data_IF_212676412655
#
_entry.id   IF_212676412655
#
_cell.length_a   1.000
_cell.length_b   1.000
_cell.length_c   1.000
_cell.angle_alpha   90.00
_cell.angle_beta   90.00
_cell.angle_gamma   90.00
#
_symmetry.space_group_name_H-M   'P 1'
#
loop_
_entity.id
_entity.type
_entity.pdbx_description
1 polymer ?
#
# COMPACT_ATOMS: atom_id res chain seq x y z
N UNK A 1 -10.78 -53.22 34.96
CA UNK A 1 -10.92 -52.58 36.69
C UNK A 1 -9.53 -52.60 36.89
N UNK A 2 -8.93 -50.99 37.02
CA UNK A 2 -9.16 -50.20 38.27
C UNK A 2 -9.61 -48.59 37.83
N UNK A 3 -9.89 -48.00 38.85
CA UNK A 3 -11.36 -47.10 38.99
C UNK A 3 -10.36 -45.48 38.42
N UNK A 4 -11.59 -44.83 38.15
CA UNK A 4 -11.33 -43.57 37.57
C UNK A 4 -11.34 -42.54 38.85
N UNK A 5 -10.40 -41.37 38.75
CA UNK A 5 -9.99 -40.63 39.73
C UNK A 5 -11.06 -39.64 39.42
N UNK A 6 -12.36 -38.82 39.49
CA UNK A 6 -13.02 -38.27 39.51
C UNK A 6 -12.33 -36.89 40.08
N UNK A 7 -12.14 -36.14 39.79
CA UNK A 7 -11.82 -34.08 40.45
C UNK A 7 -13.48 -33.83 40.27
N UNK A 8 -14.09 -33.58 40.91
CA UNK A 8 -15.58 -32.69 40.73
C UNK A 8 -15.34 -31.25 41.98
N UNK A 9 -15.36 -30.62 41.16
CA UNK A 9 -15.45 -29.04 41.31
C UNK A 9 -17.18 -28.74 41.53
N UNK A 10 -17.62 -29.23 42.49
CA UNK A 10 -19.38 -28.57 43.14
C UNK A 10 -19.23 -27.27 42.98
N UNK A 11 -20.28 -26.18 42.29
CA UNK A 11 -20.85 -25.05 42.14
C UNK A 11 -22.35 -25.41 42.21
N UNK A 12 -23.14 -24.36 42.52
CA UNK A 12 -24.82 -24.67 42.69
C UNK A 12 -25.05 -23.92 41.44
N UNK A 13 -25.42 -24.44 40.52
CA UNK A 13 -26.71 -24.16 39.14
C UNK A 13 -26.55 -24.91 38.39
N UNK A 14 -27.20 -25.68 37.83
CA UNK A 14 -27.47 -26.19 36.48
C UNK A 14 -27.60 -25.78 35.24
N UNK A 15 -26.71 -26.66 34.49
CA UNK A 15 -26.55 -26.37 32.60
C UNK A 15 -25.86 -27.76 32.25
N UNK A 16 -25.85 -28.99 32.47
CA UNK A 16 -25.00 -29.56 31.38
C UNK A 16 -25.22 -29.73 30.37
N UNK A 17 -24.43 -29.40 29.52
CA UNK A 17 -24.08 -29.51 28.01
C UNK A 17 -23.21 -30.30 27.74
N UNK A 18 -23.32 -31.82 27.22
CA UNK A 18 -22.27 -32.59 26.16
C UNK A 18 -21.91 -31.66 24.61
N UNK A 19 -20.86 -31.47 25.16
CA UNK A 19 -20.03 -31.21 23.72
C UNK A 19 -19.50 -32.36 23.11
N UNK A 20 -19.41 -33.43 22.16
CA UNK A 20 -19.34 -33.91 21.24
C UNK A 20 -19.03 -33.08 20.36
N UNK A 21 -17.21 -32.73 20.10
CA UNK A 21 -16.22 -32.96 19.01
C UNK A 21 -16.44 -31.93 17.86
N UNK A 22 -16.56 -30.78 17.70
CA UNK A 22 -16.32 -29.64 17.04
C UNK A 22 -15.68 -28.45 17.15
N UNK A 23 -14.07 -28.42 18.00
CA UNK A 23 -13.52 -27.50 18.57
C UNK A 23 -12.58 -27.03 17.85
N UNK A 24 -11.46 -27.91 16.73
CA UNK A 24 -10.25 -27.71 15.86
C UNK A 24 -10.30 -26.26 15.26
N UNK A 25 -11.68 -26.21 14.65
CA UNK A 25 -11.37 -24.99 13.62
C UNK A 25 -12.29 -23.36 14.07
N UNK A 26 -12.39 -23.81 15.13
CA UNK A 26 -13.43 -22.13 15.80
C UNK A 26 -12.55 -21.78 16.82
N UNK A 27 -11.73 -22.28 17.58
CA UNK A 27 -10.39 -21.59 18.45
C UNK A 27 -9.64 -20.85 17.94
N UNK A 28 -9.11 -21.09 16.90
CA UNK A 28 -8.10 -20.52 15.88
C UNK A 28 -8.74 -19.25 15.58
N UNK A 29 -9.50 -19.14 15.08
CA UNK A 29 -10.45 -18.11 14.28
C UNK A 29 -10.80 -17.03 15.29
N UNK A 30 -11.39 -17.58 16.63
CA UNK A 30 -11.89 -16.59 17.49
C UNK A 30 -10.59 -16.15 18.52
N UNK A 31 -9.78 -16.55 18.66
CA UNK A 31 -8.37 -16.30 19.02
C UNK A 31 -7.65 -15.33 18.18
N UNK A 32 -7.64 -15.23 16.60
CA UNK A 32 -7.21 -14.02 15.38
C UNK A 32 -8.10 -13.18 15.74
N UNK A 33 -9.14 -13.37 16.04
CA UNK A 33 -10.13 -12.05 15.96
C UNK A 33 -10.16 -11.16 17.49
N UNK A 34 -9.51 -11.82 18.46
CA UNK A 34 -10.08 -11.42 19.76
C UNK A 34 -8.28 -10.45 20.15
N UNK A 35 -7.39 -11.43 18.57
CA UNK A 35 -6.23 -10.66 18.87
C UNK A 35 -6.03 -9.50 18.18
N UNK A 36 -7.03 -9.43 16.96
CA UNK A 36 -6.86 -8.15 16.61
C UNK A 36 -8.13 -7.35 17.07
N UNK A 37 -8.82 -7.67 17.77
CA UNK A 37 -9.26 -7.13 18.07
C UNK A 37 -9.08 -5.98 19.65
N UNK A 38 -8.36 -6.50 20.36
CA UNK A 38 -7.27 -5.95 21.34
C UNK A 38 -6.23 -5.30 20.94
N UNK A 39 -5.54 -5.90 19.86
CA UNK A 39 -4.59 -4.88 19.14
C UNK A 39 -4.96 -3.61 18.61
N UNK A 40 -6.58 -3.49 17.70
CA UNK A 40 -6.92 -2.26 17.22
C UNK A 40 -6.98 -1.59 18.36
N UNK A 41 -8.01 -1.98 19.31
CA UNK A 41 -8.39 -1.30 20.90
C UNK A 41 -7.27 -0.70 21.75
N UNK A 42 -6.26 -1.13 21.52
CA UNK A 42 -4.65 -0.81 22.16
C UNK A 42 -4.24 0.42 21.34
N UNK A 43 -4.45 -0.05 19.89
CA UNK A 43 -3.93 1.12 18.89
C UNK A 43 -4.28 2.36 19.28
N UNK A 44 -6.17 2.33 19.58
CA UNK A 44 -6.27 3.05 19.10
C UNK A 44 -6.01 4.38 20.56
N UNK A 45 -5.90 3.72 22.11
CA UNK A 45 -5.87 3.85 23.21
C UNK A 45 -4.54 4.79 23.28
N UNK A 46 -3.65 3.89 22.67
CA UNK A 46 -2.04 4.82 22.51
C UNK A 46 -2.33 5.75 21.18
N UNK A 47 -2.57 5.85 20.46
CA UNK A 47 -3.29 7.34 19.56
C UNK A 47 -4.02 8.25 20.22
N UNK A 48 -4.97 7.84 20.86
CA UNK A 48 -5.51 8.67 21.87
C UNK A 48 -4.59 9.74 23.19
N UNK A 49 -3.70 8.63 23.84
CA UNK A 49 -2.76 9.14 24.21
C UNK A 49 -1.70 9.94 24.09
N UNK A 50 -0.88 9.50 22.39
CA UNK A 50 -0.22 10.37 21.94
C UNK A 50 -0.55 11.69 21.41
N UNK A 51 -2.18 11.83 20.93
CA UNK A 51 -2.81 12.66 20.40
C UNK A 51 -2.90 13.76 21.26
N UNK A 52 -3.32 13.44 23.08
CA UNK A 52 -3.46 14.21 23.92
C UNK A 52 -2.38 14.73 24.84
N UNK A 53 -1.24 13.94 24.77
CA UNK A 53 0.31 14.03 25.79
C UNK A 53 1.44 15.15 25.15
N UNK A 54 1.12 14.69 23.22
CA UNK A 54 2.31 15.77 22.29
C UNK A 54 1.52 16.42 21.43
N UNK A 55 1.81 17.72 21.49
CA UNK A 55 1.59 18.68 20.67
C UNK A 55 2.68 18.37 19.27
N UNK A 56 1.55 18.01 18.02
CA UNK A 56 1.70 17.82 16.93
C UNK A 56 1.91 19.28 16.08
N UNK A 57 2.79 19.19 15.37
CA UNK A 57 3.28 20.23 14.27
C UNK A 57 2.20 20.21 13.35
N UNK A 58 1.77 20.91 12.60
CA UNK A 58 0.89 20.79 11.80
C UNK A 58 1.34 19.42 10.38
N UNK A 59 2.15 19.52 10.12
CA UNK A 59 3.48 18.79 9.37
C UNK A 59 3.33 17.02 9.81
N UNK A 60 3.65 17.48 11.66
CA UNK A 60 3.65 15.53 12.12
C UNK A 60 2.07 15.26 11.92
N UNK A 61 1.18 16.23 11.79
CA UNK A 61 -0.40 15.61 12.39
C UNK A 61 -1.21 15.13 11.07
N UNK A 62 -0.37 15.80 9.78
CA UNK A 62 -0.77 15.23 8.80
C UNK A 62 -0.37 13.47 8.36
N UNK A 63 1.42 13.69 8.52
CA UNK A 63 1.85 12.29 8.74
C UNK A 63 1.26 11.49 9.05
N UNK A 64 1.10 11.40 10.70
CA UNK A 64 0.00 10.53 11.28
C UNK A 64 -0.78 10.42 11.13
N UNK A 65 -1.90 11.28 10.27
CA UNK A 65 -2.95 11.08 9.64
C UNK A 65 -2.77 10.13 8.35
N UNK A 66 -1.80 10.57 7.39
CA UNK A 66 -1.66 9.49 6.68
C UNK A 66 -1.09 8.09 6.86
N UNK A 67 -0.41 7.90 8.00
CA UNK A 67 -0.01 6.38 8.26
C UNK A 67 -1.22 5.79 9.06
N UNK A 68 -2.44 6.10 9.29
CA UNK A 68 -3.44 5.85 9.96
C UNK A 68 -4.33 5.25 8.45
N UNK A 69 -4.24 5.59 7.68
CA UNK A 69 -5.42 5.21 6.43
C UNK A 69 -4.77 3.37 6.21
N UNK A 70 -5.93 2.99 6.12
CA UNK A 70 -5.77 1.87 5.15
C UNK A 70 -4.41 1.07 4.62
N UNK A 71 -4.13 -0.04 4.55
CA UNK A 71 -3.03 -0.52 3.93
C UNK A 71 -1.71 0.25 4.09
N UNK A 72 -1.43 1.49 5.18
CA UNK A 72 -0.10 2.01 5.18
C UNK A 72 0.75 1.44 5.61
N UNK A 73 0.07 0.43 6.66
CA UNK A 73 1.51 -0.27 7.49
C UNK A 73 1.61 -1.35 6.61
N UNK A 74 1.02 -1.85 5.68
CA UNK A 74 0.81 -3.61 5.15
C UNK A 74 1.80 -4.06 4.82
N UNK A 75 3.52 -3.13 4.76
CA UNK A 75 4.82 -3.61 3.89
C UNK A 75 5.22 -4.07 5.29
N UNK A 76 5.04 -3.45 6.77
CA UNK A 76 5.30 -3.81 7.94
C UNK A 76 5.57 -5.52 7.95
N UNK A 77 4.29 -5.94 7.22
CA UNK A 77 4.11 -7.40 7.41
C UNK A 77 4.68 -8.37 7.04
N UNK A 78 5.30 -7.91 5.72
CA UNK A 78 6.14 -8.66 4.53
C UNK A 78 7.18 -9.55 5.33
N UNK A 79 7.18 -10.79 4.54
CA UNK A 79 7.91 -11.90 5.29
C UNK A 79 9.19 -11.06 4.13
N UNK A 80 10.74 -11.32 4.26
CA UNK A 80 11.58 -10.93 3.65
C UNK A 80 11.87 -12.23 2.59
N UNK A 81 12.13 -11.83 1.34
CA UNK A 81 11.77 -13.34 0.81
C UNK A 81 12.79 -12.52 -0.68
N UNK A 82 13.59 -12.64 -0.28
CA UNK A 82 14.62 -12.31 -2.28
C UNK A 82 14.37 -12.43 -3.18
N UNK A 83 13.90 -13.21 -3.44
CA UNK A 83 13.26 -14.05 -4.74
C UNK A 83 11.85 -13.35 -5.50
N UNK A 84 11.45 -12.57 -4.48
CA UNK A 84 10.06 -11.66 -4.36
C UNK A 84 10.22 -10.50 -4.72
N UNK A 85 11.58 -10.04 -3.97
CA UNK A 85 12.08 -8.87 -4.47
C UNK A 85 11.58 -7.76 -2.95
N UNK A 86 11.22 -8.64 -2.06
CA UNK A 86 10.65 -8.21 -0.65
C UNK A 86 11.78 -7.67 0.55
N UNK A 87 13.04 -7.76 -0.42
CA UNK A 87 14.40 -7.56 0.47
C UNK A 87 14.52 -5.97 0.80
N UNK A 88 14.56 -4.90 1.87
CA UNK A 88 15.32 -3.62 1.39
C UNK A 88 16.98 -4.02 2.44
N UNK A 89 17.58 -3.07 2.27
CA UNK A 89 19.00 -3.31 3.05
C UNK A 89 18.27 -2.32 4.36
N UNK A 90 19.54 -2.43 4.98
CA UNK A 90 19.52 -1.79 6.17
C UNK A 90 19.51 -0.23 6.50
N UNK A 91 19.79 0.51 5.30
CA UNK A 91 19.82 2.26 4.64
C UNK A 91 18.47 2.40 4.13
N UNK A 92 18.00 1.70 3.33
CA UNK A 92 16.88 1.59 2.57
C UNK A 92 15.66 1.79 4.15
N UNK A 93 15.64 0.59 4.99
CA UNK A 93 14.41 0.60 5.81
C UNK A 93 14.95 1.68 6.84
N UNK A 94 16.09 1.71 7.46
CA UNK A 94 16.17 3.44 8.29
C UNK A 94 15.73 4.84 8.01
N UNK A 95 16.32 4.57 6.59
CA UNK A 95 15.22 5.36 5.61
C UNK A 95 13.49 6.02 6.02
N UNK A 96 12.86 4.53 5.67
CA UNK A 96 11.60 4.55 5.97
C UNK A 96 11.42 4.94 6.83
N UNK A 97 11.74 4.25 8.15
CA UNK A 97 11.37 4.55 9.46
C UNK A 97 11.60 5.83 9.62
N UNK A 98 12.76 6.61 9.12
CA UNK A 98 12.90 7.98 9.93
C UNK A 98 11.68 9.09 8.99
N UNK A 99 11.69 8.53 7.61
CA UNK A 99 10.97 9.45 6.77
C UNK A 99 9.06 9.66 7.62
N UNK A 100 9.08 8.00 7.81
CA UNK A 100 7.45 7.63 8.46
C UNK A 100 7.54 8.11 10.04
N UNK A 101 8.40 8.69 10.80
CA UNK A 101 8.64 8.70 12.16
C UNK A 101 8.60 10.39 12.40
N UNK A 102 9.10 11.69 11.16
CA UNK A 102 9.60 12.43 11.03
C UNK A 102 10.71 12.54 11.85
N UNK A 103 11.70 11.40 11.70
CA UNK A 103 12.87 11.98 11.95
C UNK A 103 13.82 12.34 10.71
N UNK A 104 14.39 13.31 11.18
CA UNK A 104 15.26 14.31 10.40
C UNK A 104 16.40 13.46 9.72
N UNK A 105 16.75 13.47 8.18
CA UNK A 105 16.88 12.77 7.04
C UNK A 105 18.34 13.22 6.45
N UNK A 106 17.73 14.58 5.99
CA UNK A 106 18.71 15.39 5.67
C UNK A 106 19.35 16.75 6.26
N UNK A 107 20.08 17.32 6.13
CA UNK A 107 20.74 18.91 6.99
C UNK A 107 19.58 19.74 5.87
N UNK A 108 19.18 20.87 6.28
CA UNK A 108 18.59 22.19 5.87
C UNK A 108 18.94 22.44 5.38
N UNK A 109 18.42 23.18 4.22
CA UNK A 109 19.01 23.78 3.08
C UNK A 109 20.00 23.68 2.21
N UNK A 110 20.34 22.19 2.42
CA UNK A 110 21.37 21.16 1.26
C UNK A 110 20.77 21.46 0.19
N UNK A 111 21.12 21.90 -1.15
CA UNK A 111 20.76 21.75 -2.77
C UNK A 111 20.94 20.07 -2.94
N UNK A 112 19.35 19.81 -3.73
CA UNK A 112 19.38 18.75 -3.96
C UNK A 112 19.86 18.32 -5.06
N UNK A 113 20.90 17.09 -4.55
CA UNK A 113 22.03 16.76 -5.76
C UNK A 113 21.77 15.98 -7.12
N UNK A 114 20.09 16.15 -6.85
CA UNK A 114 19.89 15.37 -8.17
C UNK A 114 19.39 16.42 -8.94
N UNK A 115 18.55 17.38 -8.96
CA UNK A 115 17.78 18.01 -9.58
C UNK A 115 18.55 19.96 -9.50
N UNK A 116 19.48 19.83 -8.38
CA UNK A 116 20.45 21.39 -8.13
C UNK A 116 19.39 22.60 -8.19
N UNK A 117 17.98 22.15 -8.23
CA UNK A 117 16.82 23.65 -8.64
C UNK A 117 16.12 23.34 -7.02
N UNK A 118 16.41 22.61 -6.19
CA UNK A 118 15.75 23.06 -4.66
C UNK A 118 16.50 22.28 -3.81
N UNK A 119 16.46 23.04 -2.71
CA UNK A 119 17.27 22.58 -1.45
C UNK A 119 16.31 21.46 -0.71
N UNK A 120 17.00 20.06 -0.28
CA UNK A 120 16.06 19.49 0.57
C UNK A 120 15.06 20.09 2.03
N UNK A 121 14.28 19.63 1.92
CA UNK A 121 13.93 19.49 3.44
C UNK A 121 14.29 18.49 4.31
N UNK A 122 14.51 18.52 5.56
CA UNK A 122 14.95 17.76 6.66
C UNK A 122 14.39 16.94 6.70
N UNK A 123 12.87 16.63 6.20
CA UNK A 123 12.09 15.27 6.25
C UNK A 123 12.32 14.60 4.73
N UNK A 124 12.74 14.96 3.78
CA UNK A 124 13.17 14.64 2.68
C UNK A 124 11.50 14.44 1.56
N UNK A 125 10.79 15.31 1.89
CA UNK A 125 9.66 15.64 0.88
C UNK A 125 9.99 16.24 -0.63
N UNK A 126 10.86 16.79 -0.57
CA UNK A 126 11.60 16.83 -1.85
C UNK A 126 12.12 15.80 -2.41
N UNK A 127 12.89 15.45 -1.87
CA UNK A 127 13.21 13.69 -2.14
C UNK A 127 12.62 12.90 -2.87
N UNK A 128 11.36 12.50 -2.18
CA UNK A 128 9.84 11.64 -2.62
C UNK A 128 9.34 12.57 -3.82
N UNK A 129 9.50 13.64 -4.14
CA UNK A 129 8.44 14.53 -4.96
C UNK A 129 9.30 15.19 -6.38
N UNK A 130 10.97 14.94 -5.84
CA UNK A 130 11.85 15.37 -7.44
C UNK A 130 11.84 15.03 -8.27
N UNK A 131 11.18 15.92 -9.04
CA UNK A 131 10.41 15.30 -10.37
C UNK A 131 11.70 15.13 -11.74
N UNK A 132 13.14 15.65 -11.52
CA UNK A 132 14.27 15.38 -11.72
C UNK A 132 14.73 14.02 -12.00
N UNK A 133 14.56 13.23 -11.01
CA UNK A 133 15.21 12.00 -10.69
C UNK A 133 14.31 10.92 -11.95
N UNK A 134 15.11 9.92 -12.07
CA UNK A 134 13.91 8.89 -12.51
C UNK A 134 13.07 8.38 -11.54
N UNK A 135 13.55 8.65 -9.92
CA UNK A 135 13.13 7.65 -9.22
C UNK A 135 11.13 8.10 -8.90
N UNK A 136 10.85 8.97 -9.48
CA UNK A 136 9.44 8.89 -9.73
C UNK A 136 8.67 7.44 -11.04
N UNK A 137 9.61 7.97 -11.67
CA UNK A 137 9.99 6.52 -12.43
C UNK A 137 9.63 5.12 -11.83
N UNK A 138 10.80 5.34 -11.18
CA UNK A 138 11.35 3.94 -10.57
C UNK A 138 10.35 3.73 -9.58
N UNK A 139 9.44 4.29 -8.72
CA UNK A 139 8.69 3.62 -7.56
C UNK A 139 7.63 3.19 -8.52
N UNK A 140 7.52 3.96 -9.45
CA UNK A 140 6.03 3.48 -10.34
C UNK A 140 6.41 2.44 -11.29
N UNK A 141 7.46 2.37 -11.69
CA UNK A 141 7.82 0.85 -12.45
C UNK A 141 8.05 0.00 -11.73
N UNK A 142 8.07 0.04 -10.33
CA UNK A 142 8.55 -1.16 -9.57
C UNK A 142 7.20 -1.53 -8.60
N UNK A 143 6.15 -0.47 -8.58
CA UNK A 143 5.09 -0.86 -8.29
C UNK A 143 3.91 -1.61 -8.99
N UNK A 144 4.26 -1.53 -10.07
CA UNK A 144 3.67 -1.96 -11.46
C UNK A 144 4.21 -3.47 -11.68
N UNK A 145 5.80 -3.32 -11.63
CA UNK A 145 6.17 -4.93 -11.73
C UNK A 145 5.83 -5.56 -10.56
N UNK A 146 5.65 -5.28 -9.82
CA UNK A 146 5.00 -6.39 -8.49
C UNK A 146 3.35 -6.06 -8.76
N UNK A 147 3.21 -5.50 -9.21
CA UNK A 147 1.48 -5.91 -9.32
C UNK A 147 1.50 -6.90 -10.33
N UNK A 148 2.24 -6.25 -11.73
CA UNK A 148 2.34 -7.45 -12.78
C UNK A 148 2.53 -8.95 -12.29
N UNK A 149 3.74 -9.07 -11.47
CA UNK A 149 4.26 -10.29 -10.81
C UNK A 149 2.93 -11.20 -10.02
N UNK A 150 2.42 -10.37 -9.17
CA UNK A 150 1.33 -10.51 -8.74
C UNK A 150 0.00 -11.24 -9.10
N UNK A 151 -0.52 -10.39 -10.31
CA UNK A 151 -1.12 -11.12 -11.22
C UNK A 151 -0.79 -12.36 -11.96
N UNK A 152 -0.06 -12.40 -12.18
CA UNK A 152 0.57 -13.60 -12.88
C UNK A 152 0.60 -15.17 -12.05
N UNK A 153 1.55 -14.68 -11.10
CA UNK A 153 1.25 -15.54 -9.37
C UNK A 153 0.30 -15.94 -9.65
N UNK A 154 -1.29 -15.39 -9.75
CA UNK A 154 -2.43 -15.11 -9.06
C UNK A 154 -3.40 -15.76 -10.52
N UNK A 155 -2.34 -16.36 -11.94
CA UNK A 155 -3.07 -16.98 -12.70
C UNK A 155 -3.95 -16.03 -13.39
N UNK A 156 -3.74 -14.75 -13.42
CA UNK A 156 -4.65 -13.95 -13.92
C UNK A 156 -3.85 -13.35 -15.48
N UNK A 157 -4.41 -13.54 -16.67
CA UNK A 157 -3.16 -13.08 -18.04
C UNK A 157 -3.40 -11.64 -17.84
N UNK A 158 -2.19 -11.12 -17.96
CA UNK A 158 -1.78 -10.03 -18.14
C UNK A 158 -0.66 -9.49 -18.89
N UNK A 159 -0.54 -8.21 -19.25
CA UNK A 159 0.85 -7.96 -20.42
C UNK A 159 0.96 -6.85 -19.74
N UNK A 160 2.51 -6.26 -19.85
CA UNK A 160 3.10 -4.48 -19.12
C UNK A 160 2.75 -3.77 -20.42
N UNK A 161 3.05 -2.95 -19.96
CA UNK A 161 3.08 -1.53 -20.82
C UNK A 161 2.65 -2.44 -22.17
N UNK A 162 1.42 -2.38 -22.43
CA UNK A 162 1.37 -2.82 -23.64
C UNK A 162 0.20 -1.73 -24.69
N UNK A 163 0.57 -1.49 -25.91
CA UNK A 163 0.45 -0.69 -26.74
C UNK A 163 -1.04 -0.31 -26.83
N UNK A 164 -1.61 0.47 -26.33
CA UNK A 164 -3.37 0.96 -26.37
C UNK A 164 -3.51 2.00 -27.51
N UNK A 165 -4.28 1.64 -28.62
CA UNK A 165 -4.64 2.96 -29.98
C UNK A 165 -4.99 3.99 -29.35
N UNK A 166 -5.98 3.68 -28.53
CA UNK A 166 -6.93 4.89 -27.84
C UNK A 166 -6.67 5.46 -26.71
N UNK A 167 -5.35 5.03 -25.44
CA UNK A 167 -5.66 5.89 -24.92
C UNK A 167 -4.34 7.08 -24.99
N UNK A 168 -3.85 7.59 -26.22
CA UNK A 168 -3.35 8.79 -27.08
C UNK A 168 -4.62 9.54 -27.23
N UNK A 169 -4.58 11.02 -26.50
CA UNK A 169 -5.48 12.06 -27.13
C UNK A 169 -4.62 12.54 -27.64
N UNK A 170 -5.62 12.87 -28.73
CA UNK A 170 -5.41 13.15 -30.25
C UNK A 170 -4.42 14.57 -30.35
N UNK A 171 -5.19 15.48 -29.08
CA UNK A 171 -4.25 16.71 -28.99
C UNK A 171 -3.32 16.64 -28.30
N UNK A 172 -2.61 15.97 -27.88
CA UNK A 172 -1.20 15.53 -27.50
C UNK A 172 -0.07 15.73 -28.53
N UNK A 173 -0.51 15.55 -29.35
CA UNK A 173 -0.03 15.16 -30.44
C UNK A 173 1.55 14.70 -30.51
N UNK A 174 0.98 13.15 -29.78
CA UNK A 174 2.40 12.58 -29.39
C UNK A 174 2.30 11.33 -30.84
N UNK A 175 3.41 10.88 -31.68
CA UNK A 175 3.93 10.41 -32.68
C UNK A 175 3.76 8.76 -32.24
N UNK A 176 3.71 8.37 -30.78
CA UNK A 176 3.87 6.86 -30.27
C UNK A 176 2.64 6.92 -29.33
N UNK A 177 1.73 5.29 -29.48
CA UNK A 177 0.43 4.98 -28.54
C UNK A 177 1.05 5.19 -27.37
N UNK A 178 0.20 5.98 -26.31
CA UNK A 178 0.28 5.38 -24.89
C UNK A 178 0.36 4.11 -24.59
N UNK A 179 1.12 3.41 -24.29
CA UNK A 179 0.53 1.94 -23.22
C UNK A 179 0.02 1.96 -21.99
N UNK A 180 -0.88 1.20 -22.26
CA UNK A 180 -1.29 1.00 -20.41
C UNK A 180 -0.14 0.26 -19.41
N UNK A 181 0.25 0.73 -17.99
CA UNK A 181 1.09 0.11 -17.48
C UNK A 181 0.88 -1.17 -17.46
N UNK A 182 -0.34 -1.39 -17.07
CA UNK A 182 -0.82 -3.11 -17.16
C UNK A 182 -2.44 -3.36 -17.81
N UNK A 183 -2.28 -4.18 -18.98
CA UNK A 183 -3.17 -4.28 -19.36
C UNK A 183 -3.81 -6.12 -18.60
N UNK A 184 -4.92 -6.24 -18.39
CA UNK A 184 -5.31 -6.93 -17.41
C UNK A 184 -6.44 -7.71 -18.73
N UNK A 185 -6.39 -9.47 -19.23
CA UNK A 185 -7.13 -9.61 -20.45
C UNK A 185 -8.27 -10.82 -19.32
N UNK A 186 -9.47 -9.98 -19.85
CA UNK A 186 -10.99 -10.76 -19.80
C UNK A 186 -11.03 -10.13 -17.86
N UNK A 187 -10.88 -8.98 -17.64
CA UNK A 187 -11.65 -8.68 -16.48
C UNK A 187 -13.02 -8.77 -15.88
N UNK A 188 -13.59 -7.88 -17.07
CA UNK A 188 -15.10 -7.64 -16.50
C UNK A 188 -15.98 -7.93 -17.22
N UNK A 189 -16.83 -9.12 -17.55
CA UNK A 189 -17.88 -8.90 -18.66
C UNK A 189 -17.20 -9.73 -19.96
N UNK A 190 -15.90 -10.14 -20.00
CA UNK A 190 -15.70 -10.48 -21.14
C UNK A 190 -14.57 -8.87 -21.44
N UNK A 191 -14.17 -7.97 -20.86
CA UNK A 191 -13.78 -6.68 -21.33
C UNK A 191 -12.72 -6.92 -20.44
N UNK A 192 -11.22 -6.44 -21.54
CA UNK A 192 -9.83 -6.36 -20.98
C UNK A 192 -10.22 -4.81 -19.97
N UNK A 193 -9.01 -5.13 -19.07
CA UNK A 193 -9.09 -3.48 -17.72
C UNK A 193 -7.52 -2.72 -18.48
N UNK A 194 -7.80 -1.61 -18.60
CA UNK A 194 -6.52 -1.05 -18.19
C UNK A 194 -6.10 -0.06 -17.29
N UNK A 195 -5.08 -1.21 -16.57
CA UNK A 195 -4.91 -0.60 -15.14
C UNK A 195 -3.36 0.82 -15.34
N UNK A 196 -3.86 1.56 -14.96
CA UNK A 196 -2.97 3.15 -15.20
C UNK A 196 -2.60 3.53 -13.86
N UNK A 197 -1.39 3.31 -13.18
CA UNK A 197 -0.84 3.42 -11.95
C UNK A 197 -0.58 5.15 -11.96
N UNK A 198 -0.40 5.08 -10.54
CA UNK A 198 0.01 7.27 -10.34
C UNK A 198 0.08 7.17 -8.95
N UNK A 199 1.55 7.16 -8.72
CA UNK A 199 1.80 8.14 -7.21
C UNK A 199 1.80 9.10 -6.98
N UNK A 200 1.61 9.50 -5.83
CA UNK A 200 1.22 10.71 -5.05
C UNK A 200 2.38 11.05 -4.07
N UNK A 201 2.57 12.11 -3.51
CA UNK A 201 3.20 12.71 -2.24
C UNK A 201 1.76 13.42 -1.54
N UNK A 202 0.89 13.03 -0.52
CA UNK A 202 0.00 13.72 0.12
C UNK A 202 0.40 15.11 0.59
N UNK A 203 2.07 15.63 1.02
CA UNK A 203 1.59 16.56 1.63
C UNK A 203 2.82 17.75 0.88
N UNK A 204 2.87 17.70 -0.42
CA UNK A 204 3.07 18.71 -1.17
C UNK A 204 2.30 19.73 -1.24
N UNK A 205 2.64 20.60 -0.69
CA UNK A 205 1.94 22.22 -1.08
C UNK A 205 1.05 22.59 0.60
N UNK A 206 1.15 21.51 1.51
CA UNK A 206 0.66 21.58 2.79
C UNK A 206 0.78 22.58 3.25
N UNK A 207 -0.49 22.79 3.69
CA UNK A 207 -0.76 24.67 4.41
C UNK A 207 -0.99 24.70 5.95
N UNK A 208 -0.60 25.27 6.75
CA UNK A 208 -1.01 25.18 8.50
C UNK A 208 -2.30 24.75 8.57
N UNK A 209 -3.02 24.51 7.64
CA UNK A 209 -4.75 24.66 7.56
C UNK A 209 -5.37 23.67 7.13
N UNK A 210 -6.56 22.87 6.79
CA UNK A 210 -7.33 21.90 5.67
C UNK A 210 -6.55 20.59 5.52
N UNK A 211 -5.62 20.20 5.61
CA UNK A 211 -4.54 18.67 5.20
C UNK A 211 -6.45 17.77 5.77
N UNK A 212 -6.20 16.91 4.84
CA UNK A 212 -7.13 15.57 4.92
C UNK A 212 -6.37 14.38 4.32
N UNK A 213 -6.26 13.45 5.15
CA UNK A 213 -5.85 12.24 4.37
C UNK A 213 -6.52 11.95 3.70
N UNK A 214 -5.95 11.01 2.21
CA UNK A 214 -6.60 10.46 1.09
C UNK A 214 -7.48 11.03 0.05
N UNK A 215 -7.09 12.61 0.32
CA UNK A 215 -7.58 13.79 -0.29
C UNK A 215 -6.56 13.77 -1.37
N UNK A 216 -5.23 13.57 -1.48
CA UNK A 216 -4.74 13.72 -2.66
C UNK A 216 -4.47 12.57 -3.78
N UNK A 217 -4.78 11.23 -2.88
CA UNK A 217 -5.31 10.38 -3.91
C UNK A 217 -6.43 10.13 -4.54
N UNK A 218 -7.46 10.47 -4.31
CA UNK A 218 -8.73 10.57 -4.31
C UNK A 218 -8.96 11.70 -5.65
N UNK A 219 -8.14 13.01 -5.46
CA UNK A 219 -8.01 13.54 -7.05
C UNK A 219 -7.01 12.98 -7.92
N UNK A 220 -6.37 12.11 -7.52
CA UNK A 220 -5.32 11.87 -9.00
C UNK A 220 -6.11 10.67 -9.42
N UNK A 221 -6.99 9.97 -8.55
CA UNK A 221 -7.99 8.41 -9.08
C UNK A 221 -8.40 9.71 -9.81
N UNK A 222 -9.48 10.25 -9.41
CA UNK A 222 -10.53 11.36 -10.44
C UNK A 222 -10.06 11.99 -11.94
N UNK A 223 -8.67 12.57 -11.51
CA UNK A 223 -8.07 13.09 -12.64
C UNK A 223 -7.47 11.88 -13.79
N UNK A 224 -7.54 10.52 -12.89
CA UNK A 224 -7.08 9.93 -14.15
C UNK A 224 -8.06 9.44 -14.71
N UNK A 225 -9.16 9.11 -14.47
CA UNK A 225 -10.98 8.63 -14.56
C UNK A 225 -10.94 9.59 -15.41
N UNK A 226 -11.01 11.10 -15.31
CA UNK A 226 -11.27 12.12 -16.34
C UNK A 226 -11.03 11.80 -17.73
N UNK A 227 -9.77 11.63 -17.48
CA UNK A 227 -8.58 11.89 -18.63
C UNK A 227 -8.95 10.28 -19.74
N UNK A 228 -9.41 9.23 -19.05
CA UNK A 228 -8.93 8.24 -19.49
C UNK A 228 -10.52 7.05 -20.02
N UNK A 229 -11.44 7.30 -18.93
CA UNK A 229 -12.05 6.50 -18.96
C UNK A 229 -13.47 6.17 -20.21
N UNK A 230 -13.74 7.46 -20.33
CA UNK A 230 -14.06 7.79 -21.55
C UNK A 230 -13.36 6.91 -23.01
N UNK A 231 -12.35 7.02 -23.25
CA UNK A 231 -11.58 6.48 -24.43
C UNK A 231 -11.25 4.53 -24.21
N UNK A 232 -11.44 4.74 -23.12
CA UNK A 232 -11.89 2.96 -22.84
C UNK A 232 -13.07 2.56 -22.77
N UNK A 233 -14.07 3.04 -22.40
CA UNK A 233 -15.43 2.52 -22.64
C UNK A 233 -15.43 2.69 -23.85
N UNK A 234 -15.56 3.27 -25.12
CA UNK A 234 -15.58 3.43 -26.39
C UNK A 234 -15.25 2.88 -26.95
N UNK A 235 -14.31 1.88 -26.42
CA UNK A 235 -13.12 0.87 -26.71
C UNK A 235 -13.20 -0.50 -26.38
N UNK A 236 -14.49 -0.49 -25.92
CA UNK A 236 -14.73 -1.92 -25.04
C UNK A 236 -13.86 -2.69 -23.79
N UNK A 237 -12.85 -1.06 -23.26
CA UNK A 237 -12.35 -1.88 -22.32
C UNK A 237 -12.69 -1.16 -20.81
N UNK A 238 -12.42 -1.83 -19.52
CA UNK A 238 -12.14 -1.26 -18.27
C UNK A 238 -11.11 -0.46 -17.81
N UNK A 239 -11.32 0.72 -17.60
CA UNK A 239 -10.24 1.58 -17.44
C UNK A 239 -10.21 1.23 -15.63
N UNK A 240 -9.07 1.23 -15.17
CA UNK A 240 -8.59 0.84 -13.52
C UNK A 240 -7.97 1.68 -13.44
N UNK A 241 -7.99 2.75 -12.34
CA UNK A 241 -6.82 3.77 -11.86
C UNK A 241 -6.32 3.51 -10.60
N UNK A 242 -4.76 2.88 -10.40
CA UNK A 242 -4.45 2.73 -9.70
C UNK A 242 -3.53 3.97 -8.91
N UNK A 243 -4.02 4.28 -8.00
CA UNK A 243 -3.41 5.38 -7.47
C UNK A 243 -3.25 5.03 -6.00
N UNK A 244 -1.74 5.82 -5.67
CA UNK A 244 -1.24 5.72 -4.38
C UNK A 244 -0.51 6.65 -3.76
N UNK A 245 -0.44 6.49 -2.28
CA UNK A 245 0.60 7.98 -2.19
C UNK A 245 2.09 7.06 -1.17
N UNK A 246 2.98 8.03 -1.03
CA UNK A 246 4.20 7.70 -0.62
C UNK A 246 4.32 6.71 0.92
N UNK A 247 3.32 6.99 1.60
CA UNK A 247 2.86 6.18 2.76
C UNK A 247 2.64 4.94 3.00
N UNK A 248 2.09 4.71 1.55
CA UNK A 248 1.55 3.50 1.36
C UNK A 248 -0.36 3.47 1.07
N UNK A 249 -1.30 4.73 1.31
CA UNK A 249 -2.40 4.41 1.32
C UNK A 249 -2.69 4.56 0.01
N UNK A 250 -3.96 3.83 -0.32
CA UNK A 250 -4.66 3.32 -1.71
C UNK A 250 -5.30 3.88 -2.08
N UNK A 251 -6.11 4.30 -3.16
CA UNK A 251 -7.16 4.75 -3.67
C UNK A 251 -8.45 3.75 -3.39
N UNK A 252 -10.03 4.25 -3.57
CA UNK A 252 -10.94 3.21 -3.64
C UNK A 252 -10.59 1.52 -4.75
N UNK A 253 -10.92 2.62 -5.79
CA UNK A 253 -10.78 1.38 -6.95
C UNK A 253 -9.57 1.05 -7.07
N UNK A 254 -8.09 1.33 -6.50
CA UNK A 254 -7.16 0.67 -6.36
C UNK A 254 -7.49 -0.92 -5.17
N UNK A 255 -8.16 -0.36 -4.37
CA UNK A 255 -8.06 -1.25 -2.93
C UNK A 255 -9.18 -2.15 -3.62
N UNK A 256 -10.61 -1.78 -4.59
CA UNK A 256 -11.41 -3.11 -4.97
C UNK A 256 -10.52 -3.58 -5.76
N UNK A 257 -9.90 -3.26 -7.06
CA UNK A 257 -8.90 -3.48 -8.02
C UNK A 257 -7.92 -5.14 -6.80
N UNK A 258 -7.60 -4.74 -6.08
CA UNK A 258 -6.59 -5.67 -5.16
C UNK A 258 -7.56 -6.69 -4.46
N UNK A 259 -8.33 -6.24 -3.92
CA UNK A 259 -9.58 -6.67 -3.75
C UNK A 259 -9.72 -8.19 -4.20
N UNK A 260 -9.87 -7.98 -5.60
CA UNK A 260 -10.53 -8.89 -6.59
C UNK A 260 -9.70 -9.82 -6.41
N UNK A 261 -8.12 -9.13 -7.05
CA UNK A 261 -7.03 -10.02 -7.37
C UNK A 261 -7.05 -11.02 -6.13
N UNK A 262 -6.89 -10.26 -4.61
CA UNK A 262 -6.77 -11.48 -3.61
C UNK A 262 -7.79 -12.74 -3.56
N UNK A 263 -9.16 -12.11 -3.75
CA UNK A 263 -10.04 -13.61 -3.94
C UNK A 263 -9.72 -14.08 -4.94
N UNK A 264 -9.35 -14.22 -6.15
CA UNK A 264 -8.50 -15.13 -7.09
C UNK A 264 -7.70 -15.91 -6.39
N UNK A 265 -6.63 -15.34 -6.13
CA UNK A 265 -5.60 -16.15 -4.87
C UNK A 265 -6.21 -16.90 -4.01
N UNK A 266 -6.73 -16.14 -3.22
CA UNK A 266 -7.20 -17.14 -2.24
C UNK A 266 -8.04 -18.18 -2.72
N UNK A 267 -8.77 -18.53 -3.78
CA UNK A 267 -9.41 -19.14 -4.29
C UNK A 267 -8.64 -20.63 -4.66
N UNK A 268 -7.45 -20.32 -5.47
CA UNK A 268 -6.53 -20.87 -6.11
C UNK A 268 -5.53 -21.45 -4.80
N UNK A 269 -5.49 -21.56 -3.68
CA UNK A 269 -4.90 -21.73 -2.83
C UNK A 269 -5.25 -22.14 -1.48
N UNK A 270 -4.95 -23.25 -1.49
CA UNK A 270 -5.61 -24.20 0.06
C UNK A 270 -5.21 -23.60 1.59
N UNK A 271 -3.60 -22.95 1.19
CA UNK A 271 -2.72 -22.52 2.19
C UNK A 271 -3.24 -20.79 2.56
N UNK A 272 -3.63 -20.46 1.85
CA UNK A 272 -3.59 -18.88 2.23
C UNK A 272 -4.76 -17.70 2.62
N UNK A 273 -5.66 -18.79 2.87
CA UNK A 273 -6.95 -18.15 4.11
C UNK A 273 -6.51 -17.51 5.16
N UNK A 274 -6.78 -16.10 4.48
CA UNK A 274 -6.36 -15.06 6.03
C UNK A 274 -5.56 -14.41 5.86
N UNK A 275 -3.98 -14.27 5.13
CA UNK A 275 -3.28 -13.04 4.87
C UNK A 275 -3.68 -11.84 3.55
N UNK A 276 -3.79 -11.16 3.82
CA UNK A 276 -3.37 -9.31 2.94
C UNK A 276 -2.57 -9.59 1.88
N UNK A 277 -1.38 -10.61 1.79
CA UNK A 277 -0.12 -10.62 1.11
C UNK A 277 -0.70 -9.88 -0.13
N UNK A 278 -1.59 -10.18 -1.07
CA UNK A 278 -1.68 -9.08 -2.04
C UNK A 278 -1.28 -7.31 -1.67
N UNK A 279 -2.18 -7.13 -0.73
CA UNK A 279 -1.88 -5.57 0.01
C UNK A 279 -0.39 -5.35 0.49
N UNK A 280 0.08 -6.13 1.29
CA UNK A 280 0.92 -6.56 2.09
C UNK A 280 2.16 -6.21 0.98
N UNK A 281 2.23 -6.76 -0.58
CA UNK A 281 3.42 -7.41 -1.77
C UNK A 281 3.74 -5.36 -2.31
N UNK A 282 2.58 -5.22 -2.33
CA UNK A 282 2.00 -3.97 -3.30
C UNK A 282 3.07 -2.75 -2.46
N UNK A 283 2.26 -2.78 -0.93
CA UNK A 283 2.86 -1.58 -0.02
C UNK A 283 3.97 -1.85 0.35
N UNK A 284 4.38 -2.72 0.59
CA UNK A 284 6.01 -3.15 0.14
C UNK A 284 7.42 -2.25 -1.02
N UNK A 285 6.35 -2.75 -2.23
CA UNK A 285 7.07 -1.91 -3.29
C UNK A 285 6.83 -0.25 -3.47
N UNK A 286 5.49 0.07 -2.74
CA UNK A 286 5.48 1.17 -2.51
C UNK A 286 6.77 1.94 -1.74
N UNK A 287 6.79 1.07 -0.33
CA UNK A 287 7.98 1.49 0.57
C UNK A 287 9.20 1.93 0.38
N UNK A 288 9.59 0.51 -0.66
CA UNK A 288 10.71 0.17 -1.29
C UNK A 288 11.03 1.45 -2.21
N UNK A 289 10.49 1.96 -3.11
CA UNK A 289 10.30 2.93 -4.22
C UNK A 289 10.89 4.29 -3.19
N UNK A 290 9.61 4.51 -2.45
CA UNK A 290 10.13 5.85 -1.63
C UNK A 290 11.53 5.85 -1.18
N UNK A 291 11.84 4.44 -0.52
CA UNK A 291 13.37 4.53 0.11
C UNK A 291 14.55 4.31 -0.87
N UNK A 292 14.31 3.97 -2.15
CA UNK A 292 15.56 4.28 -3.22
C UNK A 292 15.64 5.52 -3.39
N UNK A 293 14.48 6.20 -3.52
CA UNK A 293 14.17 7.58 -3.77
C UNK A 293 15.56 8.52 -2.78
N UNK A 294 15.45 7.98 -1.12
CA UNK A 294 15.18 9.13 0.00
C UNK A 294 17.28 8.62 0.11
N UNK A 295 16.98 7.55 0.03
CA UNK A 295 18.83 6.96 -0.48
C UNK A 295 19.95 7.63 -1.18
N UNK A 296 18.92 7.60 -2.52
CA UNK A 296 19.85 8.32 -3.80
C UNK A 296 20.03 9.85 -3.01
N UNK A 297 19.97 10.60 -1.96
CA UNK A 297 20.39 11.77 -1.71
C UNK A 297 20.40 11.86 -0.63
N UNK A 298 20.66 11.19 0.14
CA UNK A 298 21.46 10.80 1.65
C UNK A 298 22.81 11.46 1.73
N UNK A 299 23.54 12.08 2.60
CA UNK A 299 24.55 12.05 2.32
C UNK A 299 25.98 11.34 2.66
N UNK A 300 27.12 11.23 1.97
CA UNK A 300 27.61 10.02 1.61
C UNK A 300 28.51 9.40 3.26
N UNK A 301 28.26 10.54 3.93
CA UNK A 301 28.88 10.62 5.37
C UNK A 301 27.90 9.71 6.54
N UNK A 302 26.64 9.81 5.91
CA UNK A 302 25.78 8.45 7.41
C UNK A 302 25.04 7.11 6.88
N UNK A 303 26.26 6.17 5.93
CA UNK A 303 26.19 4.76 6.03
C UNK A 303 26.37 4.43 6.69
#
# INVERSE_FOLDING_TARGET
MPLPTHLWLQGPNLGFFKTTSFANVGESCWTLITRKILANALYGEIVKTVEEKFAFSPRQRAVFECLRAPHAQDFLSVVPIKGLGQCMSAVEYRAILKYRLMIPLFPDDDPCPVCRKCCLDSFGEHAVHCKELPGFKYRHDLVRDVLYDVLKRAGISAKKEAPVNFLTDPLEGRSTLRPADILVFGWEGGKHACVDLTGVSPLVGLRDHGFVAGQAITKAEAGKVAKHEKACIKNQHVFVPFAFDTFGALAPDAVQFLKRVQQVVSSNTAHVKGQNFVFSRVGFAIQKGVAAQLVARLPTISL
#
